data_IF_017711077023
#
_entry.id   IF_017711077023
#
_cell.length_a   1.000
_cell.length_b   1.000
_cell.length_c   1.000
_cell.angle_alpha   90.00
_cell.angle_beta   90.00
_cell.angle_gamma   90.00
#
_symmetry.space_group_name_H-M   'P 1'
#
loop_
_entity.id
_entity.type
_entity.pdbx_description
1 polymer ?
#
# COMPACT_ATOMS: atom_id res chain seq x y z
N UNK A 1 32.24 22.98 -43.80
CA UNK A 1 31.17 22.13 -44.26
C UNK A 1 32.03 20.72 -44.18
N UNK A 2 32.40 20.59 -43.00
CA UNK A 2 33.06 19.30 -42.27
C UNK A 2 32.08 18.06 -41.80
N UNK A 3 31.55 17.78 -42.53
CA UNK A 3 30.57 16.46 -41.91
C UNK A 3 31.04 15.40 -41.17
N UNK A 4 30.69 15.57 -39.70
CA UNK A 4 30.94 14.26 -38.60
C UNK A 4 30.44 13.14 -39.14
N UNK A 5 31.48 12.17 -39.31
CA UNK A 5 31.40 10.68 -39.49
C UNK A 5 30.17 10.23 -38.30
N UNK A 6 28.80 9.83 -39.24
CA UNK A 6 28.01 9.10 -38.15
C UNK A 6 28.78 7.70 -37.95
N UNK A 7 29.68 7.48 -37.33
CA UNK A 7 29.88 6.57 -36.09
C UNK A 7 28.55 5.16 -35.99
N UNK A 8 28.80 4.42 -37.13
CA UNK A 8 27.77 3.46 -37.24
C UNK A 8 28.22 2.91 -35.71
N UNK A 9 26.66 2.63 -34.92
CA UNK A 9 26.33 2.05 -33.81
C UNK A 9 26.90 0.79 -33.43
N UNK A 10 27.78 -0.08 -33.29
CA UNK A 10 28.26 -1.57 -32.99
C UNK A 10 26.73 -2.03 -32.76
N UNK A 11 25.80 -2.70 -33.66
CA UNK A 11 25.10 -3.64 -33.62
C UNK A 11 25.19 -4.11 -31.65
N UNK A 12 23.94 -3.91 -31.22
CA UNK A 12 23.31 -4.31 -29.90
C UNK A 12 23.80 -6.20 -30.19
N UNK A 13 24.47 -6.63 -29.22
CA UNK A 13 24.10 -8.13 -29.08
C UNK A 13 23.53 -8.29 -28.44
N UNK A 14 22.78 -9.44 -29.73
CA UNK A 14 21.48 -9.91 -29.68
C UNK A 14 21.13 -11.19 -28.10
N UNK A 15 20.19 -10.49 -27.54
CA UNK A 15 19.64 -11.05 -26.15
C UNK A 15 19.68 -12.58 -26.56
N UNK A 16 20.95 -13.63 -26.08
CA UNK A 16 20.31 -15.09 -25.99
C UNK A 16 19.48 -15.54 -24.89
N UNK A 17 18.36 -15.99 -25.37
CA UNK A 17 17.10 -16.02 -24.24
C UNK A 17 17.48 -18.42 -24.60
N UNK A 18 17.13 -18.37 -23.37
CA UNK A 18 16.12 -18.05 -22.16
C UNK A 18 17.51 -17.62 -21.26
N UNK A 19 17.53 -16.10 -20.89
CA UNK A 19 17.97 -15.30 -19.89
C UNK A 19 17.84 -15.98 -18.52
N UNK A 20 18.75 -16.79 -17.94
CA UNK A 20 18.36 -17.03 -16.49
C UNK A 20 19.63 -16.07 -15.58
N UNK A 21 19.18 -15.81 -14.40
CA UNK A 21 20.22 -15.61 -13.21
C UNK A 21 19.93 -15.67 -11.78
N UNK A 22 19.81 -15.76 -10.80
CA UNK A 22 20.33 -15.75 -9.67
C UNK A 22 20.39 -14.34 -9.17
N UNK A 23 19.72 -13.93 -7.71
CA UNK A 23 19.97 -12.79 -7.10
C UNK A 23 19.45 -12.88 -5.69
N UNK A 24 20.01 -12.05 -4.82
CA UNK A 24 19.53 -11.91 -3.74
C UNK A 24 18.19 -10.71 -3.31
N UNK A 25 16.83 -11.18 -3.49
CA UNK A 25 16.05 -10.04 -2.75
C UNK A 25 16.29 -9.71 -1.66
N UNK A 26 16.84 -8.52 -1.43
CA UNK A 26 16.68 -7.84 0.10
C UNK A 26 15.31 -7.52 0.47
N UNK A 27 14.89 -6.89 1.74
CA UNK A 27 13.59 -5.80 1.90
C UNK A 27 13.99 -4.71 1.53
N UNK A 28 14.32 -4.09 1.00
CA UNK A 28 14.21 -2.62 0.42
C UNK A 28 14.05 -3.00 -1.20
N UNK A 29 14.16 -4.15 -1.85
CA UNK A 29 13.79 -4.61 -2.94
C UNK A 29 12.23 -4.57 -3.37
N UNK A 30 11.89 -5.49 -2.44
CA UNK A 30 10.86 -5.71 -2.16
C UNK A 30 9.40 -4.62 -1.00
N UNK A 31 10.29 -3.81 -0.90
CA UNK A 31 9.68 -2.78 -0.39
C UNK A 31 9.36 -1.95 -1.73
N UNK A 32 10.47 -1.50 -2.60
CA UNK A 32 10.20 -0.56 -3.54
C UNK A 32 9.13 -1.08 -4.77
N UNK A 33 8.73 -2.69 -4.50
CA UNK A 33 8.34 -3.42 -5.67
C UNK A 33 6.47 -3.29 -4.67
N UNK A 34 6.62 -3.15 -3.42
CA UNK A 34 5.46 -3.06 -3.04
C UNK A 34 4.95 -1.94 -2.67
N UNK A 35 5.82 -0.72 -3.13
CA UNK A 35 5.12 0.88 -3.39
C UNK A 35 4.83 0.97 -4.21
N UNK A 36 5.42 0.28 -5.82
CA UNK A 36 5.18 0.66 -6.81
C UNK A 36 3.56 0.43 -7.06
N UNK A 37 3.35 -1.25 -6.70
CA UNK A 37 2.06 -2.23 -6.47
C UNK A 37 1.29 -1.16 -6.09
N UNK A 38 0.78 -0.43 -4.62
CA UNK A 38 0.17 0.28 -4.28
C UNK A 38 0.48 1.98 -4.79
N UNK A 39 0.98 2.41 -5.94
CA UNK A 39 1.16 3.65 -5.77
C UNK A 39 0.04 3.88 -6.69
N UNK A 40 -0.89 3.31 -6.92
CA UNK A 40 -2.80 4.04 -7.18
C UNK A 40 -3.45 4.40 -6.59
N UNK A 41 -3.05 3.51 -5.43
CA UNK A 41 -3.85 4.08 -4.06
C UNK A 41 -2.99 5.05 -3.32
N UNK A 42 -2.34 5.00 -3.41
CA UNK A 42 -1.12 6.18 -2.43
C UNK A 42 -0.77 7.75 -2.95
N UNK A 43 -0.37 7.43 -4.47
CA UNK A 43 -0.37 8.72 -4.84
C UNK A 43 -1.70 9.69 -4.73
N UNK A 44 -3.23 9.29 -5.05
CA UNK A 44 -4.13 9.83 -5.65
C UNK A 44 -4.65 10.63 -3.90
N UNK A 45 -4.68 9.35 -2.96
CA UNK A 45 -4.50 10.04 -1.54
C UNK A 45 -3.92 10.93 -1.31
N UNK A 46 -2.76 10.97 -1.49
CA UNK A 46 -1.68 12.07 -1.20
C UNK A 46 -1.70 13.37 -2.07
N UNK A 47 -1.97 12.63 -3.32
CA UNK A 47 -2.89 14.57 -4.00
C UNK A 47 -3.88 14.77 -3.69
N UNK A 48 -5.22 14.32 -3.05
CA UNK A 48 -6.48 14.83 -2.63
C UNK A 48 -5.99 15.68 -1.27
N UNK A 49 -5.14 15.21 -0.13
CA UNK A 49 -4.42 16.08 0.76
C UNK A 49 -4.66 17.52 0.50
N UNK A 50 -3.70 17.55 -0.45
CA UNK A 50 -3.30 18.97 -0.94
C UNK A 50 -4.19 19.44 -1.71
N UNK A 51 -4.89 19.08 -2.73
CA UNK A 51 -5.97 20.10 -4.20
C UNK A 51 -7.33 19.47 -3.22
N UNK A 52 -7.49 18.99 -2.42
CA UNK A 52 -9.15 18.79 -1.70
C UNK A 52 -9.13 19.02 -0.18
N UNK A 53 -8.26 18.33 0.41
CA UNK A 53 -8.28 18.52 2.16
C UNK A 53 -7.77 20.03 2.14
N UNK A 54 -6.33 20.69 2.12
CA UNK A 54 -6.11 21.90 2.11
C UNK A 54 -7.45 22.64 2.02
N UNK A 55 -7.83 22.93 1.01
CA UNK A 55 -8.59 23.86 0.35
C UNK A 55 -9.85 23.52 1.23
N UNK A 56 -10.36 22.72 1.25
CA UNK A 56 -11.20 22.36 2.17
C UNK A 56 -11.46 22.98 3.92
N UNK A 57 -10.18 22.85 4.34
CA UNK A 57 -9.85 23.31 5.79
C UNK A 57 -10.47 24.69 5.69
N UNK A 58 -9.15 25.30 4.52
CA UNK A 58 -9.25 26.90 4.47
C UNK A 58 -10.79 27.36 4.37
N UNK A 59 -11.81 26.91 3.60
CA UNK A 59 -13.05 27.17 3.37
C UNK A 59 -13.63 26.74 4.50
N UNK A 60 -13.81 25.60 4.95
CA UNK A 60 -14.43 25.94 6.45
C UNK A 60 -14.07 26.49 7.74
N UNK A 61 -12.97 26.92 7.23
CA UNK A 61 -12.12 27.84 8.01
C UNK A 61 -12.69 29.34 8.49
N UNK A 62 -12.38 29.99 7.16
CA UNK A 62 -12.73 31.01 6.82
C UNK A 62 -14.59 31.36 6.94
N UNK A 63 -15.59 30.10 6.48
CA UNK A 63 -16.87 30.01 6.45
C UNK A 63 -17.07 30.67 7.72
N UNK A 64 -16.27 29.60 8.78
CA UNK A 64 -16.94 29.56 10.07
C UNK A 64 -16.52 30.71 11.01
N UNK A 65 -15.11 31.60 10.51
CA UNK A 65 -14.56 33.05 11.09
C UNK A 65 -15.38 33.53 10.42
N UNK A 66 -16.01 34.14 9.42
CA UNK A 66 -16.97 34.92 8.71
C UNK A 66 -18.26 34.42 9.43
N UNK A 67 -18.93 33.51 9.73
CA UNK A 67 -19.99 32.95 10.48
C UNK A 67 -20.33 33.63 11.84
N UNK A 68 -19.04 33.49 12.69
CA UNK A 68 -18.87 34.26 13.80
C UNK A 68 -18.55 35.35 14.18
N UNK A 69 -18.17 35.70 12.90
CA UNK A 69 -18.15 37.60 13.33
C UNK A 69 -18.84 38.41 12.61
N UNK A 70 -20.07 37.68 12.15
CA UNK A 70 -21.13 38.35 11.33
C UNK A 70 -22.47 38.54 12.53
N UNK A 71 -22.78 40.27 12.90
CA UNK A 71 -24.32 40.03 13.30
C UNK A 71 -25.41 39.61 12.58
N UNK A 72 -26.05 38.46 12.99
CA UNK A 72 -27.21 37.88 12.64
C UNK A 72 -28.24 38.54 11.22
N UNK A 73 -28.48 39.87 11.52
CA UNK A 73 -28.91 40.72 10.82
C UNK A 73 -28.63 41.73 9.76
N UNK A 74 -27.26 42.01 9.66
CA UNK A 74 -27.17 42.85 8.23
C UNK A 74 -26.96 42.59 7.19
N UNK A 75 -27.06 42.80 5.86
CA UNK A 75 -26.93 42.51 4.80
C UNK A 75 -25.67 42.29 4.45
N UNK A 76 -25.29 41.12 3.15
CA UNK A 76 -23.84 41.07 2.88
C UNK A 76 -23.64 42.38 1.76
N UNK A 77 -22.63 42.89 2.22
CA UNK A 77 -21.99 43.93 1.47
C UNK A 77 -20.30 43.74 0.87
N UNK A 78 -19.25 43.80 0.22
CA UNK A 78 -18.83 43.91 -0.28
C UNK A 78 -17.22 44.20 0.37
N UNK A 79 -17.71 45.64 0.89
CA UNK A 79 -17.22 46.23 1.76
C UNK A 79 -17.10 45.90 2.94
N UNK A 80 -18.27 45.33 4.09
CA UNK A 80 -17.37 43.69 5.20
C UNK A 80 -16.72 42.93 4.43
N UNK A 81 -17.24 42.73 3.36
CA UNK A 81 -16.33 40.88 3.21
C UNK A 81 -14.52 41.77 3.38
N UNK A 82 -14.18 43.09 2.59
CA UNK A 82 -12.57 43.61 2.96
C UNK A 82 -12.45 43.69 3.94
N UNK A 83 -13.35 44.15 5.03
CA UNK A 83 -13.15 44.35 6.24
C UNK A 83 -13.10 43.03 7.39
N UNK A 84 -13.66 41.89 6.79
CA UNK A 84 -13.66 40.65 7.58
C UNK A 84 -12.12 40.06 7.12
N UNK A 85 -11.89 40.23 5.95
CA UNK A 85 -10.40 39.64 5.10
C UNK A 85 -9.61 40.30 6.18
N UNK A 86 -9.47 41.59 6.61
CA UNK A 86 -7.96 42.45 6.89
C UNK A 86 -8.43 41.93 8.69
N UNK A 87 -9.21 41.96 9.41
CA UNK A 87 -8.93 41.53 10.58
C UNK A 87 -9.27 40.58 10.91
N UNK A 88 -9.17 39.26 9.57
CA UNK A 88 -8.90 37.57 9.67
C UNK A 88 -7.64 37.38 9.69
N UNK A 89 -6.84 37.84 8.67
CA UNK A 89 -5.36 37.85 8.35
C UNK A 89 -4.86 38.52 9.30
N UNK A 90 -5.36 39.58 9.94
CA UNK A 90 -4.71 40.44 11.51
C UNK A 90 -4.48 39.48 12.69
N UNK A 91 -5.38 38.64 12.92
CA UNK A 91 -5.67 38.12 14.14
C UNK A 91 -4.86 36.52 14.10
N UNK A 92 -5.04 36.30 15.21
CA UNK A 92 -5.04 35.08 15.79
C UNK A 92 -5.39 33.67 15.22
N UNK A 93 -6.48 33.72 14.59
CA UNK A 93 -7.51 32.44 14.16
C UNK A 93 -6.24 32.15 12.17
N UNK A 94 -5.85 33.19 11.90
CA UNK A 94 -5.26 32.87 10.51
C UNK A 94 -3.84 32.32 11.07
N UNK A 95 -2.87 32.80 11.77
CA UNK A 95 -1.85 32.21 12.34
C UNK A 95 -2.03 31.03 12.19
N UNK A 96 -3.37 30.42 13.61
CA UNK A 96 -3.16 29.07 13.76
C UNK A 96 -3.55 28.09 12.48
N UNK A 97 -4.25 29.18 11.47
CA UNK A 97 -4.69 28.08 10.55
C UNK A 97 -3.86 27.80 9.24
N UNK A 98 -2.19 28.92 9.15
CA UNK A 98 -1.40 28.79 8.87
C UNK A 98 -0.74 27.75 9.32
N UNK A 99 -0.12 27.43 10.18
CA UNK A 99 0.67 26.46 11.59
C UNK A 99 -0.24 25.36 11.10
N UNK A 100 -1.62 24.94 11.12
CA UNK A 100 -2.16 23.83 10.72
C UNK A 100 -1.94 23.21 8.98
N UNK A 101 -1.90 24.02 8.26
CA UNK A 101 -1.81 24.12 7.01
C UNK A 101 -0.27 23.68 6.46
N UNK A 102 0.78 24.41 7.19
CA UNK A 102 2.23 23.97 7.80
C UNK A 102 2.23 22.74 7.97
N UNK A 103 1.41 22.42 8.74
CA UNK A 103 1.65 20.45 9.36
C UNK A 103 1.07 19.84 7.85
N UNK A 104 -0.23 20.03 7.43
CA UNK A 104 -0.66 19.30 6.63
C UNK A 104 0.60 19.02 4.75
N UNK A 105 1.57 20.50 4.76
CA UNK A 105 2.05 20.23 3.90
C UNK A 105 3.50 19.16 4.40
N UNK A 106 4.04 19.89 5.34
CA UNK A 106 4.90 18.99 6.15
C UNK A 106 4.59 17.36 5.92
N UNK A 107 3.30 16.98 6.83
CA UNK A 107 2.95 15.63 6.06
C UNK A 107 2.97 15.16 5.26
N UNK A 108 2.63 16.05 4.06
CA UNK A 108 2.22 15.48 2.49
C UNK A 108 3.95 15.59 2.11
N UNK A 109 4.92 16.07 2.63
CA UNK A 109 6.61 15.85 2.02
C UNK A 109 7.48 14.64 2.74
N UNK A 110 6.99 14.31 3.96
CA UNK A 110 6.94 13.28 4.89
C UNK A 110 6.37 11.85 4.75
N UNK A 111 5.16 12.19 4.14
CA UNK A 111 4.38 10.82 3.55
C UNK A 111 4.98 9.77 3.07
N UNK A 112 6.02 10.25 2.04
CA UNK A 112 6.86 8.80 1.17
C UNK A 112 7.66 8.06 2.12
N UNK A 113 8.03 8.73 2.48
CA UNK A 113 9.27 8.25 4.04
C UNK A 113 8.49 7.37 4.73
N UNK A 114 7.34 7.93 5.52
CA UNK A 114 6.50 7.52 6.13
C UNK A 114 5.79 5.64 5.87
N UNK A 115 5.49 6.24 4.42
CA UNK A 115 5.33 4.62 3.90
C UNK A 115 5.88 3.62 3.40
N UNK A 116 7.02 4.21 3.16
CA UNK A 116 8.26 2.98 2.75
C UNK A 116 8.65 2.65 4.77
N UNK A 117 8.68 3.00 5.80
CA UNK A 117 8.68 2.49 6.93
C UNK A 117 7.61 1.69 7.17
N UNK A 118 5.98 2.02 6.91
CA UNK A 118 5.41 1.41 7.40
C UNK A 118 5.42 -0.13 6.60
N UNK A 119 5.65 -0.12 5.38
CA UNK A 119 5.54 -0.91 4.39
C UNK A 119 6.98 -2.31 4.64
N UNK A 120 8.01 -1.67 5.08
CA UNK A 120 9.19 -1.70 5.94
C UNK A 120 8.86 -2.85 7.29
N UNK A 121 8.33 -2.17 7.91
CA UNK A 121 7.45 -3.10 9.07
C UNK A 121 6.51 -3.97 8.92
N UNK A 122 5.43 -3.80 7.99
CA UNK A 122 4.84 -4.66 7.58
C UNK A 122 5.80 -6.15 7.18
N UNK A 123 6.82 -5.50 5.99
CA UNK A 123 6.84 -6.75 5.40
C UNK A 123 8.15 -7.82 6.50
N UNK A 124 8.64 -7.11 7.21
CA UNK A 124 9.24 -7.57 8.26
C UNK A 124 8.13 -8.71 9.14
N UNK A 125 7.29 -7.80 9.66
CA UNK A 125 6.46 -8.88 10.33
C UNK A 125 5.55 -9.85 9.46
N UNK A 126 6.19 -9.81 8.31
CA UNK A 126 5.74 -10.69 7.22
C UNK A 126 6.68 -11.94 6.96
N UNK A 127 7.77 -11.97 7.39
CA UNK A 127 9.04 -12.44 7.02
C UNK A 127 9.76 -12.26 6.49
N UNK A 128 10.01 -10.94 5.39
CA UNK A 128 10.84 -10.57 5.21
C UNK A 128 12.20 -10.17 5.72
N UNK A 129 12.63 -10.41 6.63
CA UNK A 129 13.82 -10.18 7.50
C UNK A 129 14.92 -10.33 6.67
N UNK A 130 15.17 -11.65 6.31
CA UNK A 130 16.28 -12.13 5.46
C UNK A 130 16.30 -12.13 4.04
N UNK A 131 17.54 -11.81 3.42
CA UNK A 131 17.33 -11.89 1.76
C UNK A 131 16.85 -12.97 1.14
N UNK A 132 16.46 -13.27 0.03
CA UNK A 132 15.21 -14.11 -0.74
C UNK A 132 16.24 -14.35 -2.11
N UNK A 133 16.93 -15.87 -1.78
CA UNK A 133 17.76 -16.16 -3.07
C UNK A 133 16.39 -16.51 -4.37
N UNK A 134 16.41 -15.82 -5.56
CA UNK A 134 15.52 -15.79 -6.60
C UNK A 134 15.99 -15.89 -7.88
N UNK A 135 15.96 -17.40 -8.03
CA UNK A 135 16.05 -16.94 -10.37
C UNK A 135 14.87 -16.92 -10.92
N UNK A 136 15.42 -15.92 -11.63
CA UNK A 136 14.78 -15.11 -12.94
C UNK A 136 15.39 -16.07 -13.78
N UNK A 137 14.31 -16.64 -14.95
CA UNK A 137 14.36 -17.30 -16.04
C UNK A 137 13.62 -16.61 -17.05
N UNK A 138 14.05 -15.29 -17.57
CA UNK A 138 13.14 -14.92 -18.66
C UNK A 138 13.37 -15.60 -20.38
N UNK A 139 12.21 -15.94 -20.62
CA UNK A 139 12.09 -17.36 -22.17
C UNK A 139 11.20 -16.18 -22.94
N UNK A 140 10.67 -16.56 -24.24
CA UNK A 140 10.47 -15.99 -24.98
C UNK A 140 8.49 -16.26 -24.60
N UNK A 141 8.23 -17.05 -24.01
CA UNK A 141 6.39 -17.11 -23.82
C UNK A 141 6.33 -16.46 -22.12
N UNK A 142 7.69 -16.08 -21.26
CA UNK A 142 7.51 -15.72 -20.05
C UNK A 142 8.27 -15.58 -19.10
N UNK A 143 8.30 -15.18 -18.28
CA UNK A 143 9.02 -14.50 -17.13
C UNK A 143 8.52 -15.83 -15.84
N UNK A 144 9.30 -16.64 -15.10
CA UNK A 144 9.96 -17.19 -14.68
C UNK A 144 10.45 -17.26 -13.28
N UNK A 145 9.80 -17.14 -12.07
CA UNK A 145 10.75 -16.71 -11.15
C UNK A 145 10.65 -18.34 -9.93
N UNK A 146 11.13 -18.50 -9.44
CA UNK A 146 11.79 -19.70 -8.78
C UNK A 146 12.37 -19.33 -7.20
N UNK A 147 11.59 -19.46 -6.57
CA UNK A 147 12.28 -19.51 -4.67
C UNK A 147 12.03 -21.07 -4.19
N UNK A 148 12.95 -21.15 -3.12
CA UNK A 148 13.31 -22.76 -2.99
C UNK A 148 11.72 -23.42 -2.75
N UNK A 149 10.48 -22.30 -1.79
CA UNK A 149 9.04 -22.99 -1.72
C UNK A 149 8.38 -22.99 -3.10
N UNK A 150 8.53 -22.19 -3.69
CA UNK A 150 7.32 -21.22 -4.53
C UNK A 150 8.03 -20.85 -6.11
N UNK A 151 7.41 -21.45 -7.04
CA UNK A 151 7.91 -21.03 -8.52
C UNK A 151 6.40 -20.62 -8.84
N UNK A 152 6.87 -19.11 -9.62
CA UNK A 152 5.52 -18.99 -10.40
C UNK A 152 5.61 -18.51 -12.10
N UNK A 153 5.40 -18.75 -13.35
CA UNK A 153 5.67 -18.64 -15.14
C UNK A 153 4.65 -17.20 -14.70
N UNK A 154 4.74 -16.00 -15.65
CA UNK A 154 3.76 -14.94 -15.45
C UNK A 154 4.02 -14.84 -17.42
N UNK A 155 3.13 -14.88 -17.71
CA UNK A 155 3.31 -15.08 -19.90
C UNK A 155 3.56 -13.69 -19.72
N UNK A 156 4.45 -13.24 -21.31
CA UNK A 156 4.65 -11.94 -21.14
C UNK A 156 2.92 -11.19 -21.43
N UNK A 157 2.06 -11.48 -22.13
CA UNK A 157 0.23 -11.10 -21.91
C UNK A 157 -0.34 -10.61 -20.92
N UNK A 158 0.12 -11.15 -19.99
CA UNK A 158 -0.25 -10.78 -18.29
C UNK A 158 0.55 -10.02 -18.08
N UNK A 159 1.37 -9.20 -18.39
CA UNK A 159 2.54 -7.90 -18.15
C UNK A 159 2.04 -6.92 -18.60
N UNK A 160 1.64 -6.03 -17.87
CA UNK A 160 0.71 -4.93 -18.32
C UNK A 160 1.47 -3.70 -18.97
N UNK A 161 2.67 -3.52 -17.96
CA UNK A 161 4.17 -2.76 -18.18
C UNK A 161 4.71 -2.92 -18.01
N UNK A 162 6.11 -2.61 -18.63
CA UNK A 162 7.59 -2.60 -17.89
C UNK A 162 6.97 -1.36 -16.91
N UNK A 163 8.03 -0.91 -15.88
CA UNK A 163 8.22 0.43 -15.25
C UNK A 163 9.72 0.50 -14.27
N UNK A 164 10.51 1.75 -14.59
CA UNK A 164 11.94 1.81 -14.32
C UNK A 164 12.12 2.57 -13.05
N UNK A 165 12.96 1.73 -12.29
CA UNK A 165 12.75 2.82 -11.49
C UNK A 165 14.76 2.98 -11.25
N UNK A 166 15.22 3.65 -10.14
CA UNK A 166 16.86 4.12 -10.61
C UNK A 166 17.45 2.51 -10.37
N UNK A 167 17.21 1.24 -9.86
CA UNK A 167 17.64 0.25 -9.41
C UNK A 167 16.88 -1.03 -9.69
N UNK A 168 16.03 -0.74 -10.43
CA UNK A 168 15.17 -1.56 -10.44
C UNK A 168 14.07 -1.75 -11.82
N UNK A 169 13.84 -2.97 -12.63
CA UNK A 169 13.17 -3.03 -13.47
C UNK A 169 11.32 -3.79 -13.05
N UNK A 170 10.59 -3.26 -12.90
CA UNK A 170 9.35 -3.26 -12.23
C UNK A 170 8.58 -4.05 -13.21
N UNK A 171 7.84 -5.35 -13.73
CA UNK A 171 7.06 -6.00 -13.99
C UNK A 171 5.62 -5.74 -13.44
N UNK A 172 4.82 -5.24 -14.16
CA UNK A 172 3.44 -4.45 -13.24
C UNK A 172 2.44 -5.77 -14.27
N UNK A 173 1.78 -6.06 -12.93
CA UNK A 173 0.85 -7.32 -13.71
C UNK A 173 -0.27 -6.13 -13.38
N UNK A 174 -1.51 -7.02 -14.15
CA UNK A 174 -2.94 -6.28 -14.23
C UNK A 174 -3.82 -6.32 -12.93
N UNK A 175 -3.70 -7.54 -12.05
CA UNK A 175 -3.95 -7.91 -10.95
C UNK A 175 -2.57 -6.44 -9.94
N UNK A 176 -2.74 -6.10 -9.05
CA UNK A 176 -2.48 -5.08 -8.70
C UNK A 176 -1.81 -6.12 -6.98
N UNK A 177 -1.90 -7.54 -7.38
CA UNK A 177 -1.78 -8.32 -6.03
C UNK A 177 -0.38 -8.46 -5.99
N UNK A 178 0.72 -8.52 -7.63
CA UNK A 178 2.00 -8.82 -7.35
C UNK A 178 2.79 -8.00 -8.17
N UNK A 179 3.68 -6.96 -7.87
CA UNK A 179 5.09 -6.56 -8.83
C UNK A 179 5.98 -7.14 -8.57
N UNK A 180 6.60 -7.99 -9.80
CA UNK A 180 7.64 -8.61 -9.63
C UNK A 180 9.27 -7.60 -9.81
N UNK A 181 9.96 -6.97 -9.17
CA UNK A 181 10.88 -6.06 -8.78
C UNK A 181 12.74 -7.25 -9.03
N UNK A 182 12.74 -6.83 -10.51
CA UNK A 182 14.61 -7.08 -11.08
C UNK A 182 14.85 -6.23 -10.59
N UNK A 183 15.67 -6.13 -9.92
CA UNK A 183 17.13 -5.48 -9.48
C UNK A 183 18.07 -5.45 -10.54
N UNK A 184 18.59 -4.26 -11.19
CA UNK A 184 19.32 -3.98 -12.21
C UNK A 184 20.88 -4.67 -11.76
N UNK A 185 21.20 -4.38 -10.96
CA UNK A 185 22.74 -5.29 -10.02
C UNK A 185 22.29 -6.78 -10.62
N UNK A 186 21.55 -7.37 -10.95
CA UNK A 186 21.47 -8.87 -11.27
C UNK A 186 21.62 -9.10 -12.78
N UNK A 187 21.45 -8.22 -13.63
CA UNK A 187 21.32 -8.16 -14.86
C UNK A 187 22.58 -8.14 -15.56
N UNK A 188 23.19 -8.94 -16.44
CA UNK A 188 24.56 -8.82 -16.90
C UNK A 188 24.66 -7.34 -17.44
N UNK A 189 25.75 -6.48 -17.38
CA UNK A 189 26.45 -5.35 -17.63
C UNK A 189 26.32 -5.21 -18.99
N UNK A 190 25.33 -4.43 -19.34
CA UNK A 190 25.66 -3.68 -21.00
C UNK A 190 24.16 -4.58 -22.00
N UNK A 191 23.65 -5.51 -20.58
CA UNK A 191 22.29 -6.09 -21.17
C UNK A 191 21.07 -4.96 -20.60
N UNK A 192 20.79 -4.57 -20.04
CA UNK A 192 20.12 -3.73 -19.37
C UNK A 192 19.19 -2.79 -20.55
N UNK A 193 19.42 -2.23 -21.42
CA UNK A 193 18.99 -1.38 -22.82
C UNK A 193 18.55 -2.37 -23.55
N UNK A 194 19.37 -3.36 -24.14
CA UNK A 194 18.85 -4.33 -24.94
C UNK A 194 17.67 -5.15 -24.21
N UNK A 195 17.63 -5.42 -22.66
CA UNK A 195 16.42 -6.30 -22.58
C UNK A 195 15.58 -5.73 -22.19
N UNK A 196 15.35 -4.21 -22.50
CA UNK A 196 14.44 -3.22 -22.01
C UNK A 196 13.42 -2.92 -22.92
N UNK A 197 14.10 -2.62 -24.33
CA UNK A 197 13.79 -2.56 -25.58
C UNK A 197 13.10 -4.17 -26.23
N UNK A 198 13.64 -5.22 -25.94
CA UNK A 198 13.50 -6.21 -25.62
C UNK A 198 11.72 -6.37 -25.30
N UNK A 199 12.21 -6.37 -23.56
CA UNK A 199 10.39 -6.24 -23.32
C UNK A 199 9.53 -5.94 -23.57
N UNK A 200 9.54 -4.48 -24.23
CA UNK A 200 8.50 -3.47 -25.09
C UNK A 200 8.15 -4.19 -25.94
N UNK A 201 8.49 -5.12 -26.43
CA UNK A 201 8.22 -5.53 -27.64
C UNK A 201 7.60 -7.01 -27.36
N UNK A 202 7.45 -7.47 -26.79
CA UNK A 202 6.45 -8.83 -26.24
C UNK A 202 5.82 -8.38 -24.73
N UNK A 203 5.85 -7.38 -24.13
CA UNK A 203 4.72 -7.17 -22.79
C UNK A 203 3.65 -6.64 -23.69
N UNK A 204 2.19 -7.48 -22.85
CA UNK A 204 1.60 -7.58 -23.81
C UNK A 204 1.24 -8.12 -24.64
N UNK A 205 2.20 -8.64 -25.61
CA UNK A 205 2.17 -9.60 -26.80
C UNK A 205 1.10 -10.37 -26.85
N UNK A 206 0.26 -10.60 -28.01
CA UNK A 206 -0.93 -11.92 -28.17
C UNK A 206 0.47 -13.44 -28.39
N UNK A 207 -0.34 -14.12 -27.19
CA UNK A 207 0.52 -15.64 -27.13
C UNK A 207 -0.23 -16.93 -27.20
N UNK A 208 -0.25 -17.33 -28.22
CA UNK A 208 -0.31 -18.87 -27.56
C UNK A 208 0.41 -19.68 -26.94
N UNK A 209 -0.52 -19.88 -25.81
CA UNK A 209 0.18 -20.57 -24.51
C UNK A 209 -0.10 -21.53 -24.37
N UNK A 210 0.78 -23.15 -24.11
CA UNK A 210 0.28 -24.13 -24.09
C UNK A 210 -0.64 -24.44 -22.89
N UNK A 211 -1.81 -25.26 -22.93
CA UNK A 211 -2.90 -25.40 -21.67
C UNK A 211 -2.17 -25.92 -20.65
N UNK A 212 -2.30 -25.65 -19.10
CA UNK A 212 -1.69 -26.55 -18.20
C UNK A 212 -2.13 -27.67 -18.21
N UNK A 213 -1.23 -28.62 -18.02
CA UNK A 213 -1.15 -29.81 -17.78
C UNK A 213 -2.45 -30.33 -16.90
N UNK A 214 -2.93 -31.72 -17.46
CA UNK A 214 -4.10 -31.94 -16.83
C UNK A 214 -3.79 -32.31 -15.37
N UNK A 215 -4.62 -31.87 -14.20
CA UNK A 215 -4.20 -32.34 -12.79
C UNK A 215 -4.34 -33.94 -13.02
N UNK A 216 -2.81 -34.52 -11.86
CA UNK A 216 -3.02 -35.73 -11.16
C UNK A 216 -4.32 -36.45 -10.85
N UNK A 217 -4.58 -37.52 -11.50
CA UNK A 217 -6.02 -38.22 -11.02
C UNK A 217 -6.36 -38.08 -9.30
N UNK A 218 -5.33 -37.84 -8.86
CA UNK A 218 -5.46 -38.13 -7.59
C UNK A 218 -5.66 -36.48 -6.85
N UNK A 219 -5.20 -35.50 -7.77
CA UNK A 219 -5.10 -34.24 -7.04
C UNK A 219 -6.54 -33.28 -6.94
N UNK A 220 -6.72 -33.13 -5.73
CA UNK A 220 -7.89 -31.77 -5.78
C UNK A 220 -7.88 -30.85 -6.43
N UNK A 221 -8.68 -30.57 -7.59
CA UNK A 221 -8.84 -29.52 -8.59
C UNK A 221 -10.29 -28.96 -8.45
N UNK A 222 -10.30 -27.50 -8.05
CA UNK A 222 -11.75 -26.88 -8.73
C UNK A 222 -10.97 -25.88 -8.96
N UNK A 223 -12.66 -24.79 -9.26
CA UNK A 223 -12.33 -23.74 -10.27
C UNK A 223 -13.08 -22.44 -9.43
N UNK A 224 -12.39 -21.14 -9.04
CA UNK A 224 -13.37 -20.08 -8.54
C UNK A 224 -13.05 -18.81 -9.50
N UNK A 225 -14.20 -18.58 -9.55
CA UNK A 225 -14.09 -16.86 -10.24
C UNK A 225 -14.54 -16.01 -9.07
N UNK A 226 -12.84 -15.25 -8.70
CA UNK A 226 -13.19 -14.20 -7.31
C UNK A 226 -14.21 -13.28 -7.27
N UNK A 227 -14.80 -13.13 -6.49
CA UNK A 227 -16.17 -12.36 -6.37
C UNK A 227 -15.93 -10.86 -5.31
N UNK A 228 -15.81 -9.53 -5.39
CA UNK A 228 -15.94 -8.38 -4.88
C UNK A 228 -15.81 -8.67 -3.55
N UNK A 229 -16.89 -9.35 -2.76
CA UNK A 229 -16.81 -10.03 -1.19
C UNK A 229 -15.37 -10.86 -0.86
N UNK A 230 -15.09 -11.56 -1.97
CA UNK A 230 -13.73 -12.16 -1.41
C UNK A 230 -12.42 -11.58 -1.37
N UNK A 231 -12.61 -10.55 -2.54
CA UNK A 231 -11.38 -9.33 -1.81
C UNK A 231 -11.62 -8.59 -0.86
N UNK A 232 -12.75 -8.47 -0.50
CA UNK A 232 -13.01 -7.89 0.57
C UNK A 232 -12.42 -8.35 2.07
N UNK A 233 -13.12 -9.87 2.30
CA UNK A 233 -12.29 -10.77 2.75
C UNK A 233 -11.20 -10.68 2.68
N UNK A 234 -10.27 -10.90 2.14
CA UNK A 234 -8.41 -10.82 1.84
C UNK A 234 -8.10 -9.65 2.38
N UNK A 235 -8.29 -8.61 1.98
CA UNK A 235 -8.01 -7.22 2.29
C UNK A 235 -8.20 -6.64 3.95
N UNK A 236 -9.62 -7.57 4.61
CA UNK A 236 -10.35 -6.96 5.38
C UNK A 236 -9.17 -7.80 7.12
N UNK A 237 -8.85 -9.35 6.28
CA UNK A 237 -7.63 -10.35 7.38
C UNK A 237 -6.34 -9.39 7.17
N UNK A 238 -6.02 -8.82 6.26
CA UNK A 238 -4.22 -8.15 6.28
C UNK A 238 -4.87 -6.63 7.23
N UNK A 239 -5.85 -6.14 6.86
CA UNK A 239 -6.07 -5.32 7.87
C UNK A 239 -6.23 -5.40 9.54
N UNK A 240 -6.62 -6.51 9.72
CA UNK A 240 -6.88 -7.05 11.19
C UNK A 240 -5.43 -7.85 11.77
N UNK A 241 -4.66 -7.89 10.85
CA UNK A 241 -3.61 -8.55 11.36
C UNK A 241 -2.82 -7.61 12.89
N UNK A 242 -2.46 -8.66 13.93
CA UNK A 242 -2.20 -8.12 15.55
C UNK A 242 -1.25 -6.72 15.38
N UNK A 243 -0.20 -6.91 14.24
CA UNK A 243 0.60 -5.41 14.29
C UNK A 243 -0.18 -4.32 13.47
N UNK A 244 -0.61 -4.43 13.06
CA UNK A 244 -1.37 -3.45 11.90
C UNK A 244 -2.44 -2.80 13.00
N UNK A 245 -3.46 -3.50 13.86
CA UNK A 245 -4.32 -2.64 14.50
C UNK A 245 -3.83 -2.48 15.46
N UNK A 246 -2.19 -2.71 16.27
CA UNK A 246 -1.71 -1.94 17.20
C UNK A 246 -0.92 -0.49 16.67
N UNK A 247 -0.48 -0.64 15.54
CA UNK A 247 -0.13 0.03 14.83
C UNK A 247 -1.13 1.25 14.63
N UNK A 248 -2.39 0.91 14.04
CA UNK A 248 -3.52 1.72 13.92
C UNK A 248 -3.85 2.42 14.85
N UNK A 249 -3.89 2.09 16.56
CA UNK A 249 -4.94 2.55 17.62
C UNK A 249 -3.64 3.20 18.15
N UNK A 250 -1.93 2.91 17.87
CA UNK A 250 -0.68 3.90 18.41
C UNK A 250 -1.18 4.58 17.65
N UNK A 251 -1.15 5.22 17.01
CA UNK A 251 -1.44 6.22 15.40
C UNK A 251 -2.44 6.83 15.76
N UNK A 252 -3.34 6.56 16.00
CA UNK A 252 -4.44 7.32 16.82
C UNK A 252 -4.02 7.96 17.61
N UNK A 253 -3.80 7.26 19.00
CA UNK A 253 -3.20 7.53 20.26
C UNK A 253 -2.36 9.13 20.20
N UNK A 254 -0.93 8.85 19.88
CA UNK A 254 0.26 9.60 19.21
C UNK A 254 -0.26 10.92 18.49
N UNK A 255 -1.46 10.73 17.61
CA UNK A 255 -1.94 11.76 16.71
C UNK A 255 -2.70 12.36 17.38
N UNK A 256 -4.01 11.80 18.65
CA UNK A 256 -4.02 12.91 19.66
C UNK A 256 -3.73 13.36 20.46
N UNK A 257 -2.67 12.96 20.80
CA UNK A 257 -1.16 13.66 21.83
C UNK A 257 -1.01 14.66 21.16
N UNK A 258 -0.21 14.53 19.84
CA UNK A 258 0.48 15.87 19.35
C UNK A 258 -0.66 16.56 19.01
N UNK A 259 -2.13 16.44 18.32
CA UNK A 259 -2.70 17.47 18.37
C UNK A 259 -3.01 18.36 19.73
N UNK A 260 -3.07 17.38 20.75
CA UNK A 260 -3.54 18.14 22.21
C UNK A 260 -2.27 18.90 22.70
N UNK A 261 -1.22 18.34 22.43
CA UNK A 261 -0.17 19.26 22.36
C UNK A 261 0.26 20.82 21.77
N UNK A 262 -0.14 20.61 20.52
CA UNK A 262 0.04 21.77 19.45
C UNK A 262 -0.55 23.25 19.95
N UNK A 263 -1.56 23.43 20.88
CA UNK A 263 -1.88 24.51 21.30
C UNK A 263 -1.04 24.96 22.31
N UNK A 264 -0.15 24.10 23.40
CA UNK A 264 0.65 24.60 24.78
C UNK A 264 1.85 25.18 23.95
N UNK A 265 2.35 24.12 23.10
CA UNK A 265 3.81 24.20 22.40
C UNK A 265 3.96 25.57 21.56
N UNK A 266 3.08 25.94 20.80
CA UNK A 266 2.53 26.89 20.04
C UNK A 266 2.63 28.68 20.86
N UNK A 267 1.85 28.23 22.12
CA UNK A 267 1.99 29.15 23.46
C UNK A 267 3.62 29.42 23.79
N UNK A 268 4.15 28.27 23.86
CA UNK A 268 5.61 28.61 24.61
C UNK A 268 6.36 29.22 23.59
N UNK A 269 5.99 28.60 22.00
CA UNK A 269 7.21 29.19 20.76
C UNK A 269 6.96 30.67 20.89
N UNK A 270 5.53 30.66 21.04
CA UNK A 270 5.04 32.33 21.06
C UNK A 270 5.94 33.27 22.05
N UNK A 271 5.54 32.79 23.27
CA UNK A 271 6.56 33.46 24.23
C UNK A 271 8.05 33.92 24.40
N UNK A 272 8.51 32.37 23.69
CA UNK A 272 10.08 32.39 23.28
C UNK A 272 10.54 33.62 22.52
N UNK A 273 9.59 33.31 21.20
CA UNK A 273 10.01 34.57 20.34
C UNK A 273 9.56 35.74 20.65
N UNK A 274 9.09 35.63 21.64
CA UNK A 274 8.73 37.70 21.76
C UNK A 274 10.05 38.11 22.78
N UNK A 275 10.24 39.36 21.96
CA UNK A 275 11.46 40.00 22.30
C UNK A 275 11.46 40.74 23.35
N UNK A 276 9.92 41.41 24.18
CA UNK A 276 9.58 41.35 25.18
C UNK A 276 9.22 40.35 26.80
N UNK A 277 9.38 39.61 26.15
CA UNK A 277 9.19 38.22 27.10
C UNK A 277 9.08 38.51 28.88
N UNK A 278 8.07 38.11 29.09
CA UNK A 278 8.28 38.33 30.72
C UNK A 278 9.72 37.13 30.94
N UNK A 279 10.21 37.39 32.18
CA UNK A 279 10.84 36.09 32.67
C UNK A 279 9.74 34.72 32.99
N UNK A 280 11.04 33.96 32.99
CA UNK A 280 10.35 31.99 33.08
C UNK A 280 9.87 32.20 34.21
N UNK A 281 10.28 32.66 35.59
CA UNK A 281 9.84 32.52 37.10
C UNK A 281 8.59 33.61 36.83
N UNK A 282 7.75 34.29 36.13
CA UNK A 282 6.34 35.04 36.08
C UNK A 282 6.05 34.18 35.09
N UNK A 283 5.92 33.72 34.12
CA UNK A 283 5.62 33.54 33.17
C UNK A 283 4.84 31.96 33.55
N UNK A 284 5.74 31.11 33.60
CA UNK A 284 5.28 29.56 34.41
C UNK A 284 4.14 29.64 35.42
N UNK A 285 3.72 30.36 36.27
CA UNK A 285 2.65 30.50 36.77
C UNK A 285 1.33 30.79 35.97
N UNK A 286 1.68 31.92 34.87
CA UNK A 286 0.29 32.02 34.05
C UNK A 286 0.20 31.24 33.13
N UNK A 287 1.03 30.12 32.56
CA UNK A 287 1.00 28.95 32.12
C UNK A 287 0.26 28.08 32.35
N UNK A 288 0.38 27.73 33.97
CA UNK A 288 -0.47 27.01 34.74
C UNK A 288 -1.97 27.09 34.88
N UNK A 289 -2.07 28.35 35.18
CA UNK A 289 -3.44 28.90 35.24
C UNK A 289 -4.41 29.23 33.31
N UNK A 290 -3.51 29.13 32.92
CA UNK A 290 -3.76 29.10 30.98
C UNK A 290 -4.46 27.66 31.62
N UNK A 291 -3.88 26.25 32.27
CA UNK A 291 -4.22 25.25 31.39
C UNK A 291 -5.58 24.82 31.23
N UNK A 292 -6.72 25.18 33.42
CA UNK A 292 -7.70 25.09 33.44
C UNK A 292 -8.60 25.58 32.95
N UNK A 293 -8.29 26.45 31.74
CA UNK A 293 -9.31 27.64 30.68
C UNK A 293 -9.22 27.22 29.64
N UNK A 294 -7.88 26.74 29.19
CA UNK A 294 -8.02 26.84 28.07
C UNK A 294 -6.95 25.91 27.34
N UNK A 295 -5.81 25.05 28.05
CA UNK A 295 -5.31 24.41 27.31
C UNK A 295 -6.08 23.08 27.46
N UNK A 296 -6.76 22.29 28.26
CA UNK A 296 -7.54 21.22 27.95
C UNK A 296 -8.51 21.52 27.02
N UNK A 297 -9.18 22.10 26.88
CA UNK A 297 -10.49 22.18 25.95
C UNK A 297 -10.16 21.50 24.46
N UNK A 298 -9.05 21.66 23.96
CA UNK A 298 -8.19 21.37 22.39
C UNK A 298 -7.98 20.14 23.07
N UNK A 299 -7.63 19.36 23.87
CA UNK A 299 -6.97 18.33 23.89
C UNK A 299 -8.61 17.27 24.79
N UNK A 300 -9.73 17.85 25.24
CA UNK A 300 -10.54 16.82 25.43
C UNK A 300 -11.14 16.87 24.02
N UNK A 301 -11.47 17.67 22.76
CA UNK A 301 -11.91 17.85 21.77
C UNK A 301 -11.37 16.54 21.09
N UNK A 302 -10.16 17.01 20.55
CA UNK A 302 -9.58 15.74 20.29
C UNK A 302 -9.78 14.48 20.30
N UNK A 303 -9.36 14.07 21.81
CA UNK A 303 -9.92 13.19 22.62
C UNK A 303 -11.32 12.11 22.78
N UNK A 304 -12.16 13.11 22.68
CA UNK A 304 -13.16 12.79 21.59
C UNK A 304 -13.50 12.39 19.96
N UNK A 305 -12.76 13.42 19.18
CA UNK A 305 -12.23 12.80 18.02
C UNK A 305 -11.52 11.81 17.91
N UNK A 306 -10.75 11.40 18.62
CA UNK A 306 -9.88 10.47 18.79
C UNK A 306 -10.70 8.98 19.26
N UNK A 307 -11.27 9.14 20.35
CA UNK A 307 -12.57 7.88 21.02
C UNK A 307 -13.17 7.76 19.80
N UNK A 308 -14.02 8.65 18.93
CA UNK A 308 -15.45 8.32 18.24
C UNK A 308 -14.34 7.49 17.07
N UNK A 309 -13.27 7.97 16.88
CA UNK A 309 -12.24 7.01 15.48
C UNK A 309 -12.24 5.71 15.82
N UNK A 310 -11.75 5.49 16.81
CA UNK A 310 -11.24 4.16 17.44
C UNK A 310 -12.97 3.53 17.83
N UNK A 311 -14.41 3.87 18.30
CA UNK A 311 -15.35 3.25 18.64
C UNK A 311 -16.00 2.89 17.31
N UNK A 312 -15.39 3.66 15.49
CA UNK A 312 -15.76 3.89 14.28
C UNK A 312 -14.60 2.80 13.62
N UNK A 313 -13.90 2.22 14.19
CA UNK A 313 -12.41 1.81 13.53
C UNK A 313 -12.57 0.48 12.92
N UNK A 314 -13.83 -0.44 13.46
CA UNK A 314 -14.30 -1.79 12.67
C UNK A 314 -14.97 -1.60 11.47
N UNK A 315 -16.48 -0.84 12.01
CA UNK A 315 -17.40 -0.70 10.78
C UNK A 315 -16.25 -0.17 9.39
N UNK A 316 -15.17 1.06 10.02
CA UNK A 316 -14.47 1.90 8.40
C UNK A 316 -13.49 1.23 8.15
N UNK A 317 -13.19 0.50 8.74
CA UNK A 317 -12.16 -0.94 7.81
C UNK A 317 -12.70 -1.63 7.22
N UNK A 318 -14.08 -2.63 7.77
CA UNK A 318 -14.79 -3.21 7.04
C UNK A 318 -15.64 -2.15 5.67
N UNK A 319 -15.50 -1.01 5.75
CA UNK A 319 -16.46 0.19 4.37
C UNK A 319 -14.94 0.33 3.74
N UNK A 320 -13.70 0.11 4.04
CA UNK A 320 -12.68 0.21 3.53
C UNK A 320 -12.15 -0.81 2.60
N UNK A 321 -12.46 -2.12 3.86
CA UNK A 321 -12.01 -3.53 2.88
C UNK A 321 -13.22 -3.98 1.71
N UNK A 322 -14.41 -3.15 1.84
CA UNK A 322 -15.47 -3.43 1.00
C UNK A 322 -15.15 -2.74 -0.54
N UNK A 323 -14.61 -1.36 -0.17
CA UNK A 323 -14.16 -0.49 -1.49
C UNK A 323 -13.00 -0.84 -1.82
N UNK A 324 -12.05 -1.39 -1.18
CA UNK A 324 -10.52 -1.60 -1.69
C UNK A 324 -10.85 -3.51 -2.59
N UNK A 325 -11.80 -4.09 -2.12
CA UNK A 325 -12.04 -5.76 -2.65
C UNK A 325 -12.80 -4.84 -4.03
N UNK A 326 -14.13 -4.32 -4.33
CA UNK A 326 -14.65 -3.68 -5.21
C UNK A 326 -13.91 -3.16 -6.28
N UNK A 327 -12.29 -2.88 -5.68
CA UNK A 327 -11.24 -1.93 -6.80
C UNK A 327 -10.57 -3.15 -7.44
N UNK A 328 -10.17 -3.73 -6.28
CA UNK A 328 -9.30 -5.37 -7.02
C UNK A 328 -10.64 -5.80 -8.34
N UNK A 329 -11.32 -6.08 -7.51
CA UNK A 329 -12.12 -6.88 -8.40
C UNK A 329 -12.23 -6.52 -9.70
N UNK A 330 -12.18 -4.97 -9.85
CA UNK A 330 -12.41 -4.10 -11.28
C UNK A 330 -11.17 -4.65 -12.18
N UNK A 331 -9.66 -4.20 -11.29
CA UNK A 331 -8.31 -4.35 -11.59
C UNK A 331 -8.08 -5.53 -12.09
N UNK A 332 -8.75 -6.62 -11.76
CA UNK A 332 -8.35 -7.89 -12.19
C UNK A 332 -9.32 -8.90 -13.08
N UNK A 333 -8.59 -9.94 -13.67
CA UNK A 333 -9.32 -10.45 -15.03
C UNK A 333 -10.57 -11.38 -14.14
N UNK A 334 -11.64 -11.23 -14.34
CA UNK A 334 -12.29 -12.49 -14.59
C UNK A 334 -11.96 -13.64 -15.01
N UNK A 335 -11.32 -14.12 -15.15
CA UNK A 335 -10.69 -15.68 -15.48
C UNK A 335 -10.89 -16.22 -14.36
N UNK A 336 -11.35 -17.60 -14.46
CA UNK A 336 -11.14 -18.57 -12.95
C UNK A 336 -9.96 -18.86 -12.80
N UNK A 337 -9.70 -19.04 -11.29
CA UNK A 337 -8.51 -19.41 -10.56
C UNK A 337 -8.74 -20.86 -10.22
N UNK A 338 -8.10 -21.46 -11.13
CA UNK A 338 -7.93 -22.78 -10.43
C UNK A 338 -6.78 -23.27 -9.43
N UNK A 339 -6.90 -24.24 -8.53
CA UNK A 339 -6.46 -24.48 -8.09
C UNK A 339 -6.32 -26.02 -7.84
N UNK A 340 -5.04 -26.19 -7.87
CA UNK A 340 -4.62 -28.18 -7.87
C UNK A 340 -3.77 -28.30 -6.67
N UNK A 341 -4.72 -29.34 -5.62
CA UNK A 341 -4.01 -29.65 -4.20
C UNK A 341 -3.67 -30.85 -4.73
N UNK A 342 -2.16 -30.94 -3.93
CA UNK A 342 -2.05 -32.79 -4.26
C UNK A 342 -0.78 -32.87 -3.19
N UNK A 343 -0.30 -34.07 -2.99
CA UNK A 343 1.14 -34.37 -2.01
C UNK A 343 2.54 -33.63 -1.98
N UNK A 344 2.48 -33.12 -3.33
CA UNK A 344 3.45 -32.58 -3.91
C UNK A 344 3.40 -30.21 -3.47
N UNK A 345 2.13 -30.19 -3.30
CA UNK A 345 1.78 -28.95 -3.19
C UNK A 345 0.56 -28.42 -3.73
N UNK A 346 0.33 -26.69 -3.98
CA UNK A 346 -0.66 -26.12 -3.98
C UNK A 346 0.00 -25.35 -5.67
N UNK A 347 -0.88 -25.72 -6.42
CA UNK A 347 -0.75 -25.15 -7.47
C UNK A 347 -1.72 -24.36 -8.24
N UNK A 348 -1.83 -22.75 -8.39
CA UNK A 348 -2.94 -21.96 -8.35
C UNK A 348 -2.73 -21.30 -9.73
N UNK A 349 -3.69 -21.36 -10.79
CA UNK A 349 -3.54 -21.38 -12.75
C UNK A 349 -4.78 -20.34 -12.52
N UNK A 350 -4.09 -19.40 -13.17
CA UNK A 350 -5.18 -18.10 -13.03
C UNK A 350 -4.71 -17.90 -15.23
N UNK A 351 -5.76 -18.42 -16.40
CA UNK A 351 -5.27 -18.33 -17.26
C UNK A 351 -3.92 -19.19 -17.68
N UNK A 352 -2.96 -18.42 -18.73
CA UNK A 352 -1.93 -19.40 -18.41
C UNK A 352 -1.09 -18.56 -17.58
N UNK A 353 -1.29 -17.67 -16.47
CA UNK A 353 -0.26 -17.63 -15.11
C UNK A 353 -0.32 -18.74 -14.61
N UNK A 354 0.53 -19.24 -13.57
CA UNK A 354 0.75 -20.01 -12.62
C UNK A 354 1.36 -20.32 -11.80
N UNK A 355 0.95 -20.56 -10.39
CA UNK A 355 2.46 -20.46 -9.42
C UNK A 355 1.76 -21.75 -8.30
N UNK A 356 3.14 -22.14 -8.52
CA UNK A 356 3.26 -23.29 -7.52
C UNK A 356 4.23 -23.29 -6.53
N UNK A 357 3.50 -23.92 -4.89
CA UNK A 357 3.66 -23.35 -3.03
C UNK A 357 3.59 -24.75 -3.14
N UNK A 358 4.81 -25.38 -2.55
CA UNK A 358 5.63 -26.56 -2.11
C UNK A 358 4.84 -26.55 -0.17
N UNK A 359 4.95 -27.67 0.02
CA UNK A 359 3.96 -27.69 1.51
C UNK A 359 4.80 -27.38 2.44
N UNK A 360 6.25 -26.87 2.61
CA UNK A 360 6.78 -26.13 3.30
C UNK A 360 6.90 -24.77 3.28
N UNK A 361 6.08 -23.98 2.27
CA UNK A 361 5.63 -22.88 2.10
C UNK A 361 4.66 -22.45 2.64
N UNK A 362 3.71 -23.63 3.04
CA UNK A 362 2.65 -23.30 3.88
C UNK A 362 2.64 -22.99 5.13
N UNK A 363 2.78 -22.20 5.64
CA UNK A 363 2.64 -21.92 7.12
C UNK A 363 1.21 -22.31 7.98
N UNK A 364 -0.07 -22.04 7.12
CA UNK A 364 -1.18 -22.24 8.05
C UNK A 364 -2.37 -22.18 7.25
N UNK A 365 -3.41 -22.90 7.60
CA UNK A 365 -5.10 -23.21 7.19
C UNK A 365 -5.62 -21.66 8.35
N UNK A 366 -6.39 -21.17 8.38
CA UNK A 366 -7.56 -20.17 8.82
C UNK A 366 -8.47 -20.21 8.27
N UNK A 367 -9.50 -20.67 9.13
CA UNK A 367 -11.23 -21.15 8.86
C UNK A 367 -11.49 -19.52 9.32
N UNK A 368 -11.90 -18.71 7.81
CA UNK A 368 -13.17 -17.72 7.81
C UNK A 368 -14.68 -18.08 7.99
N UNK A 369 -15.34 -17.74 8.41
CA UNK A 369 -16.84 -17.36 8.00
C UNK A 369 -17.30 -18.27 6.47
N UNK A 370 -16.49 -17.40 5.87
CA UNK A 370 -17.06 -17.97 4.45
C UNK A 370 -15.90 -18.48 3.49
N UNK A 371 -14.97 -18.42 4.29
CA UNK A 371 -13.45 -18.41 3.41
C UNK A 371 -12.35 -19.53 4.28
N UNK A 372 -11.67 -20.04 3.32
CA UNK A 372 -10.44 -20.65 4.01
C UNK A 372 -9.28 -20.03 3.60
N UNK A 373 -8.61 -19.34 4.73
CA UNK A 373 -7.09 -18.75 4.00
C UNK A 373 -6.00 -19.52 4.59
N UNK A 374 -5.57 -19.89 3.10
CA UNK A 374 -4.07 -20.32 3.43
C UNK A 374 -3.02 -19.47 3.78
N UNK A 375 -2.09 -19.58 4.38
CA UNK A 375 -0.88 -18.53 4.85
C UNK A 375 0.13 -18.71 4.35
N UNK A 376 0.94 -18.53 2.81
CA UNK A 376 1.92 -18.64 2.46
C UNK A 376 3.38 -18.23 3.25
N UNK A 377 4.41 -18.49 3.25
CA UNK A 377 5.70 -17.85 3.89
C UNK A 377 5.74 -16.83 3.45
N UNK A 378 6.40 -15.76 3.90
CA UNK A 378 6.69 -14.21 3.77
C UNK A 378 5.33 -13.57 3.20
N UNK A 379 4.21 -13.38 3.73
CA UNK A 379 3.02 -13.18 4.09
C UNK A 379 2.17 -12.80 2.76
N UNK A 380 1.85 -14.03 1.89
CA UNK A 380 1.57 -13.88 0.71
C UNK A 380 0.17 -15.10 1.34
N UNK A 381 -1.51 -14.58 1.07
CA UNK A 381 -2.17 -15.63 1.04
C UNK A 381 -3.04 -15.90 0.09
N UNK A 382 -3.26 -17.45 -0.14
CA UNK A 382 -3.74 -17.43 -0.86
C UNK A 382 -5.93 -17.92 -0.30
N UNK A 383 -6.44 -17.14 -0.99
CA UNK A 383 -7.80 -17.35 -0.42
C UNK A 383 -9.26 -18.07 -1.14
N UNK A 384 -9.28 -19.05 -0.42
CA UNK A 384 -10.19 -19.88 -1.06
C UNK A 384 -11.71 -20.13 -0.90
N UNK A 385 -12.74 -19.64 -1.20
CA UNK A 385 -14.14 -19.46 -0.74
C UNK A 385 -14.82 -20.36 -0.63
N UNK A 386 -15.57 -20.65 0.43
CA UNK A 386 -16.33 -21.99 0.90
C UNK A 386 -17.20 -22.58 -0.27
N UNK A 387 -17.42 -21.54 -0.86
CA UNK A 387 -18.90 -21.81 -2.09
C UNK A 387 -17.98 -22.28 -3.40
N UNK A 388 -16.76 -22.28 -3.32
CA UNK A 388 -15.71 -22.84 -4.66
C UNK A 388 -15.58 -24.43 -4.17
N UNK A 389 -15.80 -25.39 -3.25
CA UNK A 389 -15.79 -26.80 -2.24
C UNK A 389 -16.77 -27.33 -2.41
N UNK A 390 -17.21 -28.11 -2.66
CA UNK A 390 -18.34 -29.49 -2.31
C UNK A 390 -17.56 -29.90 -0.31
N UNK A 391 -18.91 -30.80 -0.02
CA UNK A 391 -18.05 -30.62 1.57
C UNK A 391 -17.03 -31.72 1.60
N UNK A 392 -17.13 -32.57 0.81
CA UNK A 392 -15.75 -33.90 0.57
C UNK A 392 -14.41 -33.06 0.20
N UNK A 393 -14.57 -32.18 -0.91
CA UNK A 393 -13.76 -31.31 -1.27
C UNK A 393 -13.02 -30.67 0.33
N UNK A 394 -13.62 -29.77 1.29
CA UNK A 394 -13.59 -28.90 1.73
C UNK A 394 -12.49 -29.98 2.94
N UNK A 395 -13.30 -31.15 3.34
CA UNK A 395 -12.50 -32.10 3.86
C UNK A 395 -11.44 -32.68 3.38
N UNK A 396 -11.32 -33.05 2.43
CA UNK A 396 -10.19 -33.12 1.89
C UNK A 396 -8.85 -32.28 1.45
N UNK A 397 -9.25 -31.04 1.66
CA UNK A 397 -8.35 -29.76 1.18
C UNK A 397 -8.09 -29.84 3.08
N UNK A 398 -8.87 -29.77 3.80
CA UNK A 398 -8.45 -29.74 5.42
C UNK A 398 -7.47 -30.85 6.03
N UNK A 399 -7.72 -32.32 5.25
CA UNK A 399 -6.68 -33.41 5.50
C UNK A 399 -5.36 -32.80 4.73
N UNK A 400 -5.57 -33.03 3.50
CA UNK A 400 -4.08 -32.56 2.67
C UNK A 400 -3.50 -31.29 3.79
N UNK A 401 -3.52 -30.32 4.15
CA UNK A 401 -2.94 -29.14 4.85
C UNK A 401 -2.62 -29.42 6.11
N UNK A 402 -3.58 -30.38 6.65
CA UNK A 402 -3.37 -30.78 8.35
C UNK A 402 -2.40 -31.73 8.34
N UNK A 403 -2.27 -32.03 7.57
CA UNK A 403 -0.94 -34.18 7.27
C UNK A 403 0.28 -33.16 7.16
N UNK A 404 -0.09 -31.70 6.32
CA UNK A 404 1.59 -31.34 5.96
C UNK A 404 1.79 -30.50 6.48
N UNK A 405 0.65 -29.81 7.36
CA UNK A 405 1.01 -28.58 7.61
C UNK A 405 1.93 -28.61 9.51
N UNK A 406 1.26 -29.80 9.55
CA UNK A 406 2.02 -30.52 10.87
C UNK A 406 3.39 -31.07 11.04
N UNK A 407 3.90 -31.30 9.93
CA UNK A 407 5.32 -32.07 9.54
C UNK A 407 6.08 -31.12 9.15
N UNK A 408 6.00 -29.78 8.92
CA UNK A 408 6.85 -28.71 8.70
C UNK A 408 7.17 -28.00 10.09
#
# INVERSE_FOLDING_TARGET
MTGVPKIAARPAPALTLPLAFETQLTLADVTEASLLANAPLIRPNRRRLLTIGLPSLWFFAILGAFAGWRPARSPLSLAQLGDFLTIFIGDMPFYLLLVISAGVVLWWLIHPWRMRRLMQKALRAAGFETPILLRYVIAADGLTTREPQRESFTPWRHISRLDEGRDHLFFVLPSQEETVALPKRAIPAGQIDTLRSWLEQWIGAPQVLPEPPAPPQEALSFEVVMEPRDWAAHVAWYQDLPALRRARRWGIVRNWLLASLAVPVLTIAAWALDTERLPVSLALPIFWDLFPSFFWKPALAFGVLAALRLAFDRPLMRWFAGHSGAMLNKSTSKTPNRFVVDDSGILTVKGAATTFVKWPGVIGLERLPEHWLMRISRGSTLIVPRRALDPAQAERLEALCSHHIQQA
#
